data_IF_534215334197
#
_entry.id   IF_534215334197
#
_cell.length_a   1.000
_cell.length_b   1.000
_cell.length_c   1.000
_cell.angle_alpha   90.00
_cell.angle_beta   90.00
_cell.angle_gamma   90.00
#
_symmetry.space_group_name_H-M   'P 1'
#
loop_
_entity.id
_entity.type
_entity.pdbx_description
1 polymer ?
#
# COMPACT_ATOMS: atom_id res chain seq x y z
N UNK A 1 5.32 -2.03 14.41
CA UNK A 1 6.41 -1.78 12.65
C UNK A 1 6.29 -3.37 12.71
N UNK A 2 5.72 -3.34 10.85
CA UNK A 2 6.22 -4.31 10.51
C UNK A 2 7.67 -4.47 9.86
N UNK A 3 7.99 -6.26 9.65
CA UNK A 3 9.03 -6.85 9.77
C UNK A 3 9.87 -6.22 10.93
N UNK A 4 9.91 -6.34 12.10
CA UNK A 4 10.79 -6.72 13.46
C UNK A 4 10.60 -7.86 12.86
N UNK A 5 12.73 -8.48 13.96
CA UNK A 5 13.09 -9.58 13.76
C UNK A 5 12.40 -10.84 14.41
N UNK A 6 12.37 -11.93 13.54
CA UNK A 6 11.14 -13.00 13.81
C UNK A 6 10.18 -12.78 13.27
N UNK A 7 9.75 -11.41 12.56
CA UNK A 7 8.27 -11.06 11.74
C UNK A 7 8.55 -12.08 10.31
N UNK A 8 6.94 -12.21 10.45
CA UNK A 8 6.19 -13.07 9.05
C UNK A 8 4.88 -12.32 8.97
N UNK A 9 4.81 -12.69 7.46
CA UNK A 9 3.03 -12.35 7.08
C UNK A 9 2.14 -13.18 8.16
N UNK A 10 1.97 -13.64 8.95
CA UNK A 10 0.98 -14.31 10.07
C UNK A 10 1.53 -13.50 11.00
N UNK A 11 2.38 -13.48 11.78
CA UNK A 11 2.23 -12.68 13.27
C UNK A 11 2.33 -11.50 12.50
N UNK A 12 2.32 -10.25 11.88
CA UNK A 12 2.13 -9.06 12.00
C UNK A 12 0.87 -9.26 11.09
N UNK A 13 0.01 -10.27 10.74
CA UNK A 13 -1.70 -9.83 10.62
C UNK A 13 -2.02 -10.17 11.71
N UNK A 14 -1.79 -11.26 12.47
CA UNK A 14 -2.19 -11.39 13.82
C UNK A 14 -1.91 -10.25 14.74
N UNK A 15 -0.89 -9.36 14.63
CA UNK A 15 -0.79 -8.56 15.51
C UNK A 15 -1.68 -6.87 14.96
N UNK A 16 -2.08 -7.18 13.93
CA UNK A 16 -3.29 -6.35 13.53
C UNK A 16 -4.40 -6.42 14.14
N UNK A 17 -4.87 -7.96 14.00
CA UNK A 17 -6.41 -8.36 14.90
C UNK A 17 -5.81 -7.57 16.32
N UNK A 18 -5.12 -8.36 16.73
CA UNK A 18 -4.85 -7.83 18.13
C UNK A 18 -5.01 -6.22 18.54
N UNK A 19 -4.33 -5.55 17.66
CA UNK A 19 -4.17 -4.25 17.58
C UNK A 19 -6.11 -3.60 17.79
N UNK A 20 -7.11 -4.25 16.59
CA UNK A 20 -8.21 -4.09 16.33
C UNK A 20 -9.07 -4.02 17.66
N UNK A 21 -8.39 -5.26 18.24
CA UNK A 21 -9.51 -5.48 19.48
C UNK A 21 -9.51 -4.89 20.71
N UNK A 22 -7.99 -4.04 20.89
CA UNK A 22 -7.79 -3.04 21.80
C UNK A 22 -8.36 -1.43 21.13
N UNK A 23 -8.99 -1.84 20.49
CA UNK A 23 -9.60 -0.37 20.01
C UNK A 23 -8.98 1.21 19.66
N UNK A 24 -7.55 1.39 19.49
CA UNK A 24 -7.08 2.37 19.68
C UNK A 24 -8.20 3.31 19.07
N UNK A 25 -7.74 5.04 19.01
CA UNK A 25 -8.24 5.95 18.30
C UNK A 25 -7.62 6.09 17.19
N UNK A 26 -6.41 5.69 16.93
CA UNK A 26 -5.71 5.30 16.01
C UNK A 26 -4.15 4.62 15.06
N UNK A 27 -3.97 4.51 14.82
CA UNK A 27 -2.42 4.14 14.57
C UNK A 27 -1.65 4.62 13.61
N UNK A 28 -0.37 4.04 13.62
CA UNK A 28 0.55 4.51 12.82
C UNK A 28 1.69 3.30 12.33
N UNK A 29 2.22 3.37 11.08
CA UNK A 29 2.72 2.25 10.80
C UNK A 29 4.16 2.36 10.36
N UNK A 30 4.65 2.02 11.22
CA UNK A 30 6.59 2.10 10.28
C UNK A 30 6.67 0.75 10.16
N UNK A 31 7.19 0.80 8.44
CA UNK A 31 8.52 -0.13 8.41
C UNK A 31 9.32 -0.77 8.53
N UNK A 32 9.91 -1.24 9.49
CA UNK A 32 11.12 -1.57 10.01
C UNK A 32 12.50 -1.50 8.55
N UNK A 33 13.36 -0.38 9.27
CA UNK A 33 14.61 -0.02 8.60
C UNK A 33 15.73 -0.85 8.94
N UNK A 34 16.78 -0.71 8.39
CA UNK A 34 18.09 -0.89 9.14
C UNK A 34 19.04 0.22 8.99
N UNK A 35 19.09 1.10 9.84
CA UNK A 35 19.85 2.01 10.31
C UNK A 35 21.05 1.76 10.93
N UNK A 36 22.03 2.33 10.41
CA UNK A 36 23.72 2.72 11.15
C UNK A 36 23.12 2.86 12.37
N UNK A 37 24.54 2.29 13.46
CA UNK A 37 24.64 2.52 15.00
C UNK A 37 23.50 1.78 15.17
N UNK A 38 22.96 0.80 14.98
CA UNK A 38 21.57 0.19 15.85
C UNK A 38 21.75 -1.16 15.82
N UNK A 39 21.09 -1.78 17.29
CA UNK A 39 21.48 -3.44 17.05
C UNK A 39 20.94 -3.79 16.35
N UNK A 40 19.70 -3.43 15.12
CA UNK A 40 19.18 -4.24 14.27
C UNK A 40 20.37 -3.88 12.78
N UNK A 41 21.16 -3.01 13.15
CA UNK A 41 22.26 -3.21 11.87
C UNK A 41 23.48 -3.97 12.17
N UNK A 42 23.62 -4.10 13.69
CA UNK A 42 24.67 -5.08 14.07
C UNK A 42 24.04 -6.72 13.78
N UNK A 43 22.52 -6.72 14.05
CA UNK A 43 22.51 -8.17 13.72
C UNK A 43 22.16 -8.43 12.06
N UNK A 44 21.76 -7.20 11.03
CA UNK A 44 22.13 -7.40 9.63
C UNK A 44 23.07 -7.64 9.05
N UNK A 45 24.35 -7.09 9.66
CA UNK A 45 25.78 -7.23 9.48
C UNK A 45 26.33 -8.88 9.34
N UNK A 46 25.61 -9.41 10.89
CA UNK A 46 26.01 -10.69 11.22
C UNK A 46 25.33 -11.87 10.49
N UNK A 47 24.19 -11.25 9.47
CA UNK A 47 23.19 -12.01 8.73
C UNK A 47 22.09 -12.95 9.29
N UNK A 48 21.64 -12.46 10.73
CA UNK A 48 21.09 -12.37 11.96
C UNK A 48 19.39 -12.01 11.28
N UNK A 49 19.53 -10.66 10.95
CA UNK A 49 18.33 -10.24 9.88
C UNK A 49 18.39 -9.76 8.90
N UNK A 50 17.26 -9.90 8.21
CA UNK A 50 17.03 -9.45 6.85
C UNK A 50 15.82 -9.11 6.39
N UNK A 51 15.53 -7.30 5.99
CA UNK A 51 14.51 -6.97 5.78
C UNK A 51 13.58 -7.40 4.95
N UNK A 52 12.49 -7.23 5.16
CA UNK A 52 11.45 -7.48 3.65
C UNK A 52 11.95 -6.28 2.91
N UNK A 53 11.61 -7.47 1.76
CA UNK A 53 11.54 -6.61 0.54
C UNK A 53 10.47 -5.80 0.55
N UNK A 54 10.45 -4.05 -0.23
CA UNK A 54 9.57 -3.47 -0.26
C UNK A 54 8.21 -3.92 -0.68
N UNK A 55 8.15 -4.73 -2.08
CA UNK A 55 6.92 -5.32 -2.63
C UNK A 55 5.66 -6.08 -1.11
N UNK A 56 6.68 -6.91 -0.57
CA UNK A 56 6.73 -7.88 0.51
C UNK A 56 5.62 -6.75 1.82
N UNK A 57 6.64 -6.13 1.99
CA UNK A 57 5.77 -4.63 3.15
C UNK A 57 4.80 -3.99 2.48
N UNK A 58 4.77 -3.38 0.95
CA UNK A 58 3.58 -3.10 0.57
C UNK A 58 2.14 -3.42 0.52
N UNK A 59 2.83 -5.16 0.25
CA UNK A 59 1.00 -5.90 0.30
C UNK A 59 0.75 -5.68 1.82
N UNK A 60 1.64 -6.02 3.15
CA UNK A 60 1.16 -6.81 3.79
C UNK A 60 0.60 -4.79 5.03
N UNK A 61 1.12 -3.94 4.24
CA UNK A 61 0.80 -2.61 4.89
C UNK A 61 -0.78 -2.07 4.50
N UNK A 62 -0.65 -2.73 3.08
CA UNK A 62 -1.86 -2.57 2.24
C UNK A 62 -3.03 -3.62 2.87
N UNK A 63 -2.86 -4.97 3.35
CA UNK A 63 -3.88 -5.76 4.00
C UNK A 63 -3.94 -5.35 5.17
N UNK A 64 -3.04 -4.53 6.16
CA UNK A 64 -3.98 -4.12 7.40
C UNK A 64 -4.30 -2.49 7.20
N UNK A 65 -3.94 -2.03 6.15
CA UNK A 65 -4.95 -0.66 6.44
C UNK A 65 -6.49 -0.51 5.52
N UNK A 66 -6.57 -1.95 5.04
CA UNK A 66 -7.96 -2.46 4.44
C UNK A 66 -8.86 -2.85 6.13
N UNK A 67 -8.06 -3.54 6.78
CA UNK A 67 -8.71 -4.18 7.99
C UNK A 67 -9.05 -3.07 9.26
N UNK A 68 -7.64 -2.18 9.49
CA UNK A 68 -8.29 -0.77 10.06
C UNK A 68 -9.59 -0.17 9.42
N UNK A 69 -9.04 0.30 7.99
CA UNK A 69 -10.61 0.83 7.52
C UNK A 69 -11.87 0.73 8.20
N UNK A 70 -12.11 -0.77 7.69
CA UNK A 70 -13.28 -1.60 8.02
C UNK A 70 -13.82 -1.57 9.41
N UNK A 71 -12.85 -0.89 10.25
CA UNK A 71 -13.62 -1.03 11.83
C UNK A 71 -13.20 0.07 12.39
N UNK A 72 -13.27 0.75 11.58
CA UNK A 72 -13.34 2.43 11.55
C UNK A 72 -12.05 3.16 12.49
N UNK A 73 -10.79 2.62 12.45
CA UNK A 73 -9.59 2.95 12.78
C UNK A 73 -8.44 3.80 11.86
N UNK A 74 -8.29 5.07 12.09
CA UNK A 74 -7.38 5.57 11.71
C UNK A 74 -6.07 5.23 11.35
N UNK A 75 -5.45 5.25 10.54
CA UNK A 75 -4.30 5.14 10.07
C UNK A 75 -3.48 6.68 9.75
N UNK A 76 -3.04 7.07 10.90
CA UNK A 76 -3.00 8.62 10.35
C UNK A 76 -1.70 8.54 9.78
N UNK A 77 -0.79 7.56 9.83
CA UNK A 77 0.82 7.41 8.95
C UNK A 77 1.34 6.26 8.69
N UNK A 78 1.81 6.37 7.55
CA UNK A 78 2.30 5.41 6.91
C UNK A 78 3.45 5.27 6.32
N UNK A 79 4.77 4.68 6.24
CA UNK A 79 6.05 4.83 6.37
C UNK A 79 6.91 6.41 7.65
N UNK A 80 8.54 6.22 7.83
CA UNK A 80 8.83 7.24 7.76
C UNK A 80 9.22 8.54 7.25
N UNK A 81 9.26 9.21 7.89
CA UNK A 81 9.60 10.60 7.67
C UNK A 81 10.83 10.92 7.10
N UNK A 82 11.08 11.24 5.99
CA UNK A 82 12.55 11.53 4.83
C UNK A 82 13.74 12.57 5.55
N UNK A 83 13.78 12.20 6.99
CA UNK A 83 15.05 13.16 7.40
C UNK A 83 16.16 12.87 6.90
N UNK A 84 16.76 13.98 6.41
CA UNK A 84 18.24 13.71 5.77
C UNK A 84 19.53 13.06 6.76
N UNK A 85 19.39 13.33 7.80
CA UNK A 85 20.08 12.28 9.09
C UNK A 85 19.86 10.84 8.91
N UNK A 86 18.61 10.84 8.58
CA UNK A 86 17.93 9.06 8.80
C UNK A 86 18.62 8.58 7.09
N UNK A 87 18.21 9.19 6.30
CA UNK A 87 18.73 9.05 4.74
C UNK A 87 20.16 8.80 4.56
N UNK A 88 21.18 9.83 5.25
CA UNK A 88 22.41 9.40 5.10
C UNK A 88 22.73 8.20 6.03
N UNK A 89 21.97 7.53 6.84
CA UNK A 89 22.32 6.18 7.90
C UNK A 89 21.09 5.21 6.83
N UNK A 90 20.60 4.82 6.22
CA UNK A 90 20.21 4.41 5.60
C UNK A 90 20.67 3.26 5.31
N UNK A 91 20.74 1.83 5.45
CA UNK A 91 21.66 0.80 5.06
C UNK A 91 20.51 0.00 4.31
N UNK A 92 19.47 -0.64 4.88
CA UNK A 92 19.11 -1.54 3.94
C UNK A 92 17.24 -1.40 4.70
N UNK A 93 16.44 -1.91 3.92
CA UNK A 93 14.97 -2.31 3.86
C UNK A 93 13.98 -1.56 3.59
N UNK A 94 12.44 -1.85 3.47
CA UNK A 94 11.24 -1.31 2.33
C UNK A 94 11.44 0.32 2.73
N UNK A 95 12.11 0.91 2.41
CA UNK A 95 12.02 2.76 2.18
C UNK A 95 11.64 2.68 0.97
N UNK A 96 10.65 3.96 0.90
CA UNK A 96 10.25 4.98 -0.12
C UNK A 96 9.62 6.37 0.47
N UNK A 97 10.38 7.12 -0.07
CA UNK A 97 9.55 8.06 0.32
C UNK A 97 7.95 9.03 0.16
N UNK A 98 7.50 8.02 -0.74
CA UNK A 98 5.92 8.46 -0.68
C UNK A 98 5.31 6.69 -0.79
N UNK A 99 5.87 6.31 0.53
CA UNK A 99 5.20 4.99 0.99
C UNK A 99 4.08 4.64 1.22
N UNK A 100 3.40 5.74 1.67
CA UNK A 100 1.74 5.84 1.40
C UNK A 100 0.37 5.73 0.61
N UNK A 101 1.38 6.81 -0.37
CA UNK A 101 1.05 7.10 -1.52
C UNK A 101 0.61 5.54 -2.51
N UNK A 102 2.16 4.53 -2.32
CA UNK A 102 2.08 2.79 -3.23
C UNK A 102 1.41 2.23 -2.98
N UNK A 103 1.04 2.43 -1.05
CA UNK A 103 0.04 1.39 -0.15
C UNK A 103 -1.51 1.97 -1.37
N UNK A 104 -2.21 3.01 -0.84
CA UNK A 104 -3.34 3.72 -1.26
C UNK A 104 -3.24 2.74 -3.04
N UNK A 105 -2.58 3.55 -3.32
CA UNK A 105 -2.45 2.98 -5.12
C UNK A 105 -2.57 1.67 -5.38
N UNK A 106 -2.57 0.80 -4.51
CA UNK A 106 -2.36 -0.65 -4.67
C UNK A 106 -4.02 -1.08 -4.09
N UNK A 107 -4.22 -0.14 -3.10
CA UNK A 107 -5.61 -0.23 -2.73
C UNK A 107 -6.84 0.11 -3.82
N UNK A 108 -6.68 1.39 -4.27
CA UNK A 108 -7.39 1.77 -5.41
C UNK A 108 -7.17 0.81 -6.69
N UNK A 109 -6.14 0.25 -7.05
CA UNK A 109 -5.96 -1.21 -7.67
C UNK A 109 -6.63 -1.97 -7.62
N UNK A 110 -6.99 -2.95 -6.45
CA UNK A 110 -7.80 -3.79 -5.90
C UNK A 110 -9.10 -3.35 -6.62
N UNK A 111 -9.45 -2.09 -5.70
CA UNK A 111 -10.84 -1.91 -5.55
C UNK A 111 -11.48 -1.34 -7.52
N UNK A 112 -10.55 -1.04 -8.37
CA UNK A 112 -11.08 -1.44 -9.96
C UNK A 112 -10.98 -2.99 -10.16
N UNK A 113 -9.93 -3.53 -9.64
CA UNK A 113 -10.03 -5.14 -9.93
C UNK A 113 -11.38 -5.60 -10.15
N UNK A 114 -11.51 -5.40 -8.63
CA UNK A 114 -13.20 -6.18 -8.52
C UNK A 114 -14.25 -5.63 -9.36
N UNK A 115 -14.30 -4.42 -9.76
CA UNK A 115 -15.35 -3.53 -10.45
C UNK A 115 -15.35 -4.86 -12.10
N UNK A 116 -14.73 -4.93 -12.16
CA UNK A 116 -13.76 -5.25 -13.39
C UNK A 116 -14.74 -6.80 -13.29
N UNK A 117 -13.83 -7.56 -12.27
CA UNK A 117 -14.15 -9.26 -11.84
C UNK A 117 -16.24 -9.18 -11.70
N UNK A 118 -16.54 -8.18 -11.24
CA UNK A 118 -18.46 -8.49 -11.20
C UNK A 118 -19.29 -8.17 -12.77
N UNK A 119 -18.69 -7.83 -13.78
CA UNK A 119 -19.01 -7.60 -15.05
C UNK A 119 -19.13 -9.19 -15.44
N UNK A 120 -19.94 -9.51 -15.78
CA UNK A 120 -20.59 -10.70 -16.98
C UNK A 120 -19.96 -10.98 -17.97
N UNK A 121 -19.88 -9.54 -18.83
CA UNK A 121 -18.64 -9.50 -20.07
C UNK A 121 -17.29 -8.41 -19.75
N UNK A 122 -16.13 -8.71 -20.60
CA UNK A 122 -15.40 -7.78 -19.76
C UNK A 122 -15.23 -6.95 -21.55
N UNK A 123 -15.85 -5.72 -21.27
CA UNK A 123 -15.58 -5.13 -22.60
C UNK A 123 -14.31 -4.63 -23.17
N UNK A 124 -13.87 -4.58 -24.52
CA UNK A 124 -12.28 -4.00 -24.69
C UNK A 124 -11.88 -2.66 -24.36
N UNK A 125 -12.68 -1.79 -24.14
CA UNK A 125 -12.53 -0.44 -23.40
C UNK A 125 -13.60 -0.01 -22.21
N UNK A 126 -12.80 -0.03 -21.26
CA UNK A 126 -13.42 0.85 -20.07
C UNK A 126 -13.37 2.23 -19.57
N UNK A 127 -14.16 2.94 -18.69
CA UNK A 127 -14.19 4.26 -18.60
C UNK A 127 -14.68 4.05 -16.49
N UNK A 128 -13.13 4.55 -15.88
CA UNK A 128 -13.69 4.74 -14.50
C UNK A 128 -13.73 6.36 -14.52
N UNK A 129 -14.88 6.52 -13.50
CA UNK A 129 -15.26 7.59 -13.06
C UNK A 129 -14.29 8.11 -11.68
N UNK A 130 -13.40 9.05 -11.91
CA UNK A 130 -12.70 9.07 -10.23
C UNK A 130 -12.64 10.31 -9.77
N UNK A 131 -12.76 10.84 -8.70
CA UNK A 131 -12.40 12.27 -7.74
C UNK A 131 -11.39 12.77 -8.30
N UNK A 132 -11.65 14.03 -8.73
CA UNK A 132 -10.29 14.63 -9.11
C UNK A 132 -9.08 15.12 -8.53
N UNK A 133 -8.79 14.96 -6.89
CA UNK A 133 -8.05 14.44 -5.91
C UNK A 133 -7.02 13.12 -5.61
N UNK A 134 -7.64 12.03 -6.36
CA UNK A 134 -7.46 10.90 -6.45
C UNK A 134 -7.22 10.30 -7.88
N UNK A 135 -7.12 10.95 -9.00
CA UNK A 135 -6.62 10.10 -10.11
C UNK A 135 -5.49 9.87 -10.01
N UNK A 136 -4.37 10.35 -9.58
CA UNK A 136 -2.92 9.72 -9.49
C UNK A 136 -3.05 8.32 -8.30
N UNK A 137 -3.61 8.10 -7.66
CA UNK A 137 -4.05 7.01 -6.75
C UNK A 137 -4.58 5.61 -7.96
N UNK A 138 -5.20 6.03 -9.11
CA UNK A 138 -6.38 4.96 -9.80
C UNK A 138 -5.59 4.74 -11.02
N UNK A 139 -4.39 6.08 -11.40
CA UNK A 139 -3.51 6.12 -12.58
C UNK A 139 -2.19 4.75 -12.02
N UNK A 140 -1.96 5.36 -10.65
CA UNK A 140 -0.78 4.57 -10.12
C UNK A 140 0.69 5.13 -11.12
N UNK A 141 1.84 4.95 -9.73
CA UNK A 141 3.25 5.45 -9.92
C UNK A 141 3.42 5.08 -11.44
N UNK A 142 3.59 6.08 -12.48
CA UNK A 142 3.90 5.81 -13.80
C UNK A 142 3.21 5.11 -14.61
N UNK A 143 1.36 5.37 -14.20
CA UNK A 143 0.40 4.46 -14.86
C UNK A 143 0.41 3.33 -14.72
N UNK A 144 1.34 2.44 -13.81
CA UNK A 144 1.37 1.37 -13.71
C UNK A 144 0.06 0.27 -13.28
N UNK A 145 -0.93 0.87 -12.58
CA UNK A 145 -2.23 0.04 -12.34
C UNK A 145 -2.83 0.23 -13.81
N UNK A 146 -2.99 1.07 -14.32
CA UNK A 146 -3.56 0.93 -15.92
C UNK A 146 -2.81 -0.32 -16.31
N UNK A 147 -1.86 -0.28 -16.50
CA UNK A 147 -0.62 -1.14 -17.44
C UNK A 147 -1.15 -2.71 -16.78
N UNK A 148 -1.13 -2.45 -15.60
CA UNK A 148 -1.19 -3.78 -15.09
C UNK A 148 -2.54 -4.63 -15.26
N UNK A 149 -3.73 -3.87 -15.01
CA UNK A 149 -5.15 -3.96 -15.15
C UNK A 149 -5.39 -4.57 -16.78
N UNK A 150 -4.88 -3.42 -17.35
CA UNK A 150 -5.27 -3.97 -18.69
C UNK A 150 -3.85 -5.67 -19.47
N UNK A 151 -3.12 -5.67 -18.92
CA UNK A 151 -2.25 -6.78 -18.99
C UNK A 151 -3.26 -8.37 -18.15
N UNK A 152 -4.12 -7.73 -16.89
CA UNK A 152 -4.93 -8.99 -16.52
C UNK A 152 -5.94 -9.28 -16.80
N UNK A 153 -6.76 -8.21 -17.66
CA UNK A 153 -8.10 -8.69 -18.37
C UNK A 153 -8.30 -8.39 -19.88
N UNK A 154 -6.90 -8.42 -20.61
CA UNK A 154 -6.90 -8.51 -21.81
C UNK A 154 -7.56 -6.99 -22.48
N UNK A 155 -7.25 -5.67 -21.71
CA UNK A 155 -8.50 -4.64 -22.36
C UNK A 155 -7.47 -3.94 -22.88
N UNK A 156 -7.86 -2.87 -24.18
CA UNK A 156 -7.31 -2.61 -25.15
C UNK A 156 -6.79 -0.63 -24.58
N UNK A 157 -8.13 -0.48 -23.60
CA UNK A 157 -7.96 0.50 -23.44
C UNK A 157 -8.97 0.88 -22.54
N UNK A 158 -8.10 1.51 -20.92
CA UNK A 158 -8.96 2.09 -19.85
C UNK A 158 -8.72 4.23 -19.80
N UNK A 159 -10.00 4.41 -19.79
CA UNK A 159 -9.68 5.98 -19.39
C UNK A 159 -10.19 6.28 -18.22
N UNK A 160 -9.97 7.15 -17.48
CA UNK A 160 -10.07 8.26 -16.45
C UNK A 160 -10.95 9.19 -16.48
N UNK A 161 -12.40 9.30 -16.63
CA UNK A 161 -12.97 10.69 -16.39
C UNK A 161 -13.14 11.30 -15.16
N UNK A 162 -12.40 12.57 -14.89
CA UNK A 162 -12.96 13.16 -13.54
C UNK A 162 -13.85 13.67 -13.28
N UNK A 163 -14.66 13.34 -11.73
CA UNK A 163 -15.36 14.43 -10.82
C UNK A 163 -15.28 14.97 -10.14
N UNK A 164 -17.14 15.77 -9.41
CA UNK A 164 -15.97 16.60 -8.19
C UNK A 164 -15.30 15.72 -7.22
N UNK A 165 -14.66 16.17 -6.19
CA UNK A 165 -13.71 15.69 -5.17
C UNK A 165 -14.65 14.70 -4.05
N UNK A 166 -15.61 14.91 -3.66
CA UNK A 166 -16.78 13.70 -3.03
C UNK A 166 -17.48 12.73 -3.79
N UNK A 167 -16.85 12.49 -4.98
CA UNK A 167 -17.76 11.54 -5.71
C UNK A 167 -16.82 10.26 -5.13
N UNK A 168 -17.63 9.19 -5.49
CA UNK A 168 -16.86 7.81 -5.43
C UNK A 168 -16.43 6.87 -6.69
N UNK A 169 -15.50 6.44 -6.72
CA UNK A 169 -14.80 5.92 -7.94
C UNK A 169 -16.48 4.64 -8.42
N UNK A 170 -16.77 5.24 -9.66
CA UNK A 170 -17.64 4.53 -10.61
C UNK A 170 -16.92 3.56 -11.82
N UNK A 171 -17.49 2.52 -12.09
CA UNK A 171 -17.21 2.11 -13.28
C UNK A 171 -18.47 2.21 -14.82
N UNK A 172 -18.08 2.60 -15.76
CA UNK A 172 -18.97 2.54 -16.60
C UNK A 172 -18.26 1.61 -18.00
N UNK A 173 -18.87 0.59 -17.78
CA UNK A 173 -19.04 -0.46 -19.52
C UNK A 173 -19.91 -0.98 -20.02
#
# INVERSE_FOLDING_TARGET
MPGLPKDDESTFLQSVKDVIDLRPDFVRIYPTLVIRNTTLFEMYSRGEYLPWSLDRMLQLVKAAMIEFEKVDIPVIRVGLHSDPSMLENLVDGPYHPSFRYLVESLIARDKMVSMIERLKNIPPELTFIVPSNKVSLYLGHKKNNIDKIKKLFGINNIFLQQTGNQEDLKLVA
#
